data_IF_043900892510
#
_entry.id   IF_043900892510
#
_cell.length_a   1.000
_cell.length_b   1.000
_cell.length_c   1.000
_cell.angle_alpha   90.00
_cell.angle_beta   90.00
_cell.angle_gamma   90.00
#
_symmetry.space_group_name_H-M   'P 1'
#
loop_
_entity.id
_entity.type
_entity.pdbx_description
1 polymer ?
#
# COMPACT_ATOMS: atom_id res chain seq x y z
N UNK A 1 -71.76 -38.03 4.51
CA UNK A 1 -70.41 -38.41 4.60
C UNK A 1 -69.94 -37.72 3.64
N UNK A 2 -69.70 -36.56 3.28
CA UNK A 2 -69.53 -35.40 2.38
C UNK A 2 -68.72 -34.03 2.68
N UNK A 3 -68.44 -33.95 4.51
CA UNK A 3 -68.22 -32.65 4.68
C UNK A 3 -66.74 -33.09 5.49
N UNK A 4 -66.13 -34.36 5.65
CA UNK A 4 -64.71 -34.19 6.34
C UNK A 4 -63.72 -33.69 5.03
N UNK A 5 -64.03 -33.80 3.82
CA UNK A 5 -63.01 -34.25 2.53
C UNK A 5 -62.28 -32.43 1.75
N UNK A 6 -63.37 -31.52 2.56
CA UNK A 6 -63.67 -30.22 2.29
C UNK A 6 -62.91 -29.42 3.34
N UNK A 7 -62.92 -29.62 4.84
CA UNK A 7 -62.23 -29.71 5.94
C UNK A 7 -60.51 -29.75 5.72
N UNK A 8 -60.02 -31.20 5.42
CA UNK A 8 -58.93 -31.50 5.17
C UNK A 8 -58.34 -30.92 4.12
N UNK A 9 -58.58 -30.43 2.60
CA UNK A 9 -58.32 -29.91 1.67
C UNK A 9 -58.43 -27.91 2.12
N UNK A 10 -59.00 -27.61 3.34
CA UNK A 10 -58.99 -25.95 3.79
C UNK A 10 -57.69 -25.77 4.40
N UNK A 11 -57.27 -27.36 5.26
CA UNK A 11 -56.37 -27.14 6.31
C UNK A 11 -54.95 -27.60 5.58
N UNK A 12 -54.77 -28.66 4.72
CA UNK A 12 -53.42 -28.63 3.75
C UNK A 12 -53.24 -27.01 2.93
N UNK A 13 -54.22 -26.56 2.25
CA UNK A 13 -54.33 -25.14 2.28
C UNK A 13 -53.72 -23.97 2.78
N UNK A 14 -54.14 -24.05 4.17
CA UNK A 14 -53.76 -23.47 4.86
C UNK A 14 -52.21 -23.63 5.54
N UNK A 15 -51.82 -24.69 5.65
CA UNK A 15 -50.77 -25.37 6.12
C UNK A 15 -49.77 -24.94 4.60
N UNK A 16 -50.06 -25.05 3.58
CA UNK A 16 -48.99 -24.50 2.07
C UNK A 16 -48.89 -22.86 2.40
N UNK A 17 -49.49 -22.12 3.05
CA UNK A 17 -49.35 -20.98 2.85
C UNK A 17 -48.42 -20.19 4.17
N UNK A 18 -48.90 -21.16 5.37
CA UNK A 18 -47.91 -21.13 6.33
C UNK A 18 -46.52 -21.30 5.99
N UNK A 19 -46.12 -22.47 5.63
CA UNK A 19 -44.79 -22.69 4.74
C UNK A 19 -44.77 -21.91 3.90
N UNK A 20 -45.30 -21.07 2.79
CA UNK A 20 -44.87 -19.95 2.31
C UNK A 20 -44.77 -18.54 2.53
N UNK A 21 -45.30 -17.97 3.78
CA UNK A 21 -44.72 -16.89 4.43
C UNK A 21 -44.22 -17.10 5.56
N UNK A 22 -43.96 -18.34 6.00
CA UNK A 22 -42.64 -18.54 7.04
C UNK A 22 -41.61 -18.64 6.16
N UNK A 23 -41.07 -19.46 5.13
CA UNK A 23 -39.88 -19.32 4.31
C UNK A 23 -39.76 -17.80 3.68
N UNK A 24 -40.95 -16.88 3.71
CA UNK A 24 -40.41 -15.25 3.09
C UNK A 24 -39.68 -14.68 4.27
N UNK A 25 -40.34 -15.51 5.50
CA UNK A 25 -39.90 -14.29 6.93
C UNK A 25 -38.98 -14.60 7.52
N UNK A 26 -38.23 -16.03 7.05
CA UNK A 26 -36.75 -16.05 7.20
C UNK A 26 -35.98 -15.47 5.89
N UNK A 27 -36.29 -15.82 4.75
CA UNK A 27 -35.59 -14.89 3.85
C UNK A 27 -35.07 -13.48 4.02
N UNK A 28 -36.64 -12.40 4.54
CA UNK A 28 -36.50 -11.48 4.72
C UNK A 28 -35.22 -11.17 6.01
N UNK A 29 -35.32 -12.08 7.25
CA UNK A 29 -34.47 -12.03 8.53
C UNK A 29 -33.08 -12.33 7.99
N UNK A 30 -32.80 -12.82 6.76
CA UNK A 30 -31.93 -13.24 6.49
C UNK A 30 -31.28 -11.97 5.75
N UNK A 31 -31.49 -11.46 4.48
CA UNK A 31 -31.24 -10.23 4.07
C UNK A 31 -30.82 -8.93 4.27
N UNK A 32 -31.63 -9.02 6.29
CA UNK A 32 -31.73 -7.70 6.80
C UNK A 32 -30.02 -8.19 8.04
N UNK A 33 -29.74 -9.11 8.26
CA UNK A 33 -28.97 -10.16 9.19
C UNK A 33 -27.72 -9.36 8.27
N UNK A 34 -27.46 -9.98 6.83
CA UNK A 34 -26.95 -9.98 5.97
C UNK A 34 -26.46 -8.77 5.35
N UNK A 35 -27.23 -7.45 5.39
CA UNK A 35 -26.95 -5.84 5.39
C UNK A 35 -26.46 -5.24 6.26
N UNK A 36 -27.45 -5.85 7.73
CA UNK A 36 -26.39 -5.07 9.01
C UNK A 36 -24.81 -5.79 9.03
N UNK A 37 -24.45 -7.42 8.58
CA UNK A 37 -23.03 -8.06 8.62
C UNK A 37 -22.42 -6.57 7.80
N UNK A 38 -22.66 -7.02 6.39
CA UNK A 38 -22.23 -5.89 5.38
C UNK A 38 -21.59 -4.17 5.88
N UNK A 39 -22.78 -4.01 6.19
CA UNK A 39 -23.19 -2.60 7.01
C UNK A 39 -21.77 -2.24 8.31
N UNK A 40 -22.00 -3.73 9.52
CA UNK A 40 -20.99 -3.49 10.25
C UNK A 40 -19.55 -4.26 10.01
N UNK A 41 -19.43 -5.00 8.70
CA UNK A 41 -18.08 -4.70 8.27
C UNK A 41 -17.44 -3.60 7.68
N UNK A 42 -18.18 -2.42 8.18
CA UNK A 42 -17.52 -1.23 7.67
C UNK A 42 -15.92 -1.26 7.76
N UNK A 43 -14.92 -1.02 6.82
CA UNK A 43 -13.61 -1.29 6.62
C UNK A 43 -12.76 -0.88 8.02
N UNK A 44 -12.43 -1.80 8.89
CA UNK A 44 -11.36 -1.59 9.63
C UNK A 44 -10.39 -0.87 8.92
N UNK A 45 -10.66 0.50 8.32
CA UNK A 45 -9.41 1.20 8.25
C UNK A 45 -8.28 1.00 9.46
N UNK A 46 -7.46 0.56 9.10
CA UNK A 46 -6.48 0.40 10.02
C UNK A 46 -6.16 1.65 10.66
N UNK A 47 -5.91 2.28 11.76
CA UNK A 47 -5.68 3.41 11.73
C UNK A 47 -4.10 3.87 12.06
N UNK A 48 -4.21 5.07 11.62
CA UNK A 48 -2.73 5.48 11.43
C UNK A 48 -2.19 5.81 12.99
N UNK A 49 -0.79 5.43 12.66
CA UNK A 49 0.05 5.33 14.32
C UNK A 49 -0.09 6.72 14.50
N UNK A 50 -0.54 6.63 16.09
CA UNK A 50 -0.22 7.97 16.90
C UNK A 50 1.11 8.32 16.28
N UNK A 51 2.11 7.40 16.99
CA UNK A 51 3.52 7.86 16.25
C UNK A 51 3.32 9.05 14.42
N UNK A 52 2.85 8.60 14.01
CA UNK A 52 2.89 8.67 12.82
C UNK A 52 2.15 10.63 12.72
N UNK A 53 1.43 10.76 13.58
CA UNK A 53 0.44 12.32 13.81
C UNK A 53 1.03 13.30 13.71
N UNK A 54 2.20 13.50 14.37
CA UNK A 54 3.06 14.95 15.01
C UNK A 54 3.99 15.25 13.49
N UNK A 55 3.94 14.22 12.12
CA UNK A 55 4.78 13.89 11.13
C UNK A 55 3.87 14.36 9.75
N UNK A 56 2.63 14.63 9.86
CA UNK A 56 1.58 14.62 8.95
C UNK A 56 2.08 16.29 7.97
N UNK A 57 2.09 17.26 8.63
CA UNK A 57 2.19 18.52 8.48
C UNK A 57 3.32 18.65 7.32
N UNK A 58 4.44 18.33 7.79
CA UNK A 58 5.94 18.53 7.26
C UNK A 58 6.23 17.24 6.58
N UNK A 59 5.84 16.31 6.64
CA UNK A 59 5.58 15.24 5.43
C UNK A 59 5.23 15.64 4.01
N UNK A 60 3.81 16.49 4.50
CA UNK A 60 2.80 17.05 3.30
C UNK A 60 3.78 18.26 2.64
N UNK A 61 4.25 19.51 3.84
CA UNK A 61 4.74 19.98 2.77
C UNK A 61 6.10 19.83 2.26
N UNK A 62 7.08 18.79 2.23
CA UNK A 62 8.26 18.46 2.20
C UNK A 62 7.95 17.24 0.60
N UNK A 63 7.00 16.64 0.40
CA UNK A 63 6.83 15.95 -0.70
C UNK A 63 6.21 17.20 -1.10
N UNK A 64 5.38 18.01 -1.25
CA UNK A 64 5.03 19.33 -2.34
C UNK A 64 6.02 20.13 -2.63
N UNK A 65 6.89 20.32 -1.82
CA UNK A 65 8.15 21.18 -2.37
C UNK A 65 8.89 20.17 -3.34
N UNK A 66 9.24 18.79 -3.45
CA UNK A 66 9.50 18.56 -4.02
C UNK A 66 9.04 18.14 -5.24
N UNK A 67 7.80 17.69 -5.09
CA UNK A 67 6.71 16.72 -6.45
C UNK A 67 6.03 17.86 -6.57
N UNK A 68 5.34 18.92 -6.06
CA UNK A 68 3.97 19.50 -6.66
C UNK A 68 2.96 19.62 -5.92
N UNK A 69 2.39 19.99 -5.78
CA UNK A 69 0.96 19.90 -5.42
C UNK A 69 -0.22 19.03 -4.87
N UNK A 70 0.28 18.09 -6.77
CA UNK A 70 -0.19 16.72 -6.50
C UNK A 70 0.76 15.56 -6.03
N UNK A 71 1.66 15.89 -4.55
CA UNK A 71 2.65 15.06 -4.62
C UNK A 71 1.77 13.67 -3.73
N UNK A 72 2.74 12.49 -3.98
CA UNK A 72 1.91 11.36 -3.39
C UNK A 72 1.92 11.54 -2.02
N UNK A 73 0.98 12.21 -0.98
CA UNK A 73 1.89 11.95 0.40
C UNK A 73 1.11 11.07 0.86
N UNK A 74 0.06 10.69 0.73
CA UNK A 74 -0.29 9.15 1.59
C UNK A 74 0.66 7.92 0.76
N UNK A 75 1.14 7.45 -0.26
CA UNK A 75 2.23 7.09 -0.98
C UNK A 75 3.90 6.83 0.75
N UNK A 76 4.14 8.38 0.64
CA UNK A 76 5.36 8.81 1.69
C UNK A 76 4.81 8.17 2.82
N UNK A 77 4.50 8.09 3.14
CA UNK A 77 3.07 8.03 4.74
C UNK A 77 3.46 6.94 5.18
N UNK A 78 3.09 6.11 4.02
CA UNK A 78 2.60 4.33 3.53
C UNK A 78 4.42 4.02 3.64
N UNK A 79 5.29 4.58 2.94
CA UNK A 79 6.37 4.24 3.16
C UNK A 79 7.43 4.13 4.28
N UNK A 80 7.43 5.17 5.05
CA UNK A 80 8.08 5.60 6.67
C UNK A 80 7.14 4.38 7.33
N UNK A 81 6.38 3.98 7.39
CA UNK A 81 5.51 2.86 7.99
C UNK A 81 5.96 2.00 7.85
N UNK A 82 6.06 1.30 6.63
CA UNK A 82 6.72 0.18 5.97
C UNK A 82 8.49 0.47 6.49
N UNK A 83 9.15 1.71 6.61
CA UNK A 83 10.12 1.57 6.92
C UNK A 83 11.16 1.46 8.52
N UNK A 84 10.03 2.14 9.19
CA UNK A 84 10.52 2.46 10.42
C UNK A 84 9.43 2.17 11.40
N UNK A 85 8.51 2.17 11.10
CA UNK A 85 6.63 2.29 11.60
C UNK A 85 7.39 3.52 12.63
N UNK A 86 7.44 4.64 11.88
CA UNK A 86 7.81 6.16 11.93
C UNK A 86 8.50 6.19 13.65
N UNK A 87 9.61 5.33 13.68
CA UNK A 87 11.04 5.49 14.57
C UNK A 87 11.93 5.92 14.10
N UNK A 88 12.12 7.46 14.55
CA UNK A 88 13.19 8.16 14.21
C UNK A 88 14.55 7.96 14.45
N UNK A 89 14.64 6.93 15.30
CA UNK A 89 16.12 6.28 16.01
C UNK A 89 16.02 5.23 15.70
N UNK A 90 15.18 4.12 14.45
CA UNK A 90 15.19 3.00 14.05
C UNK A 90 16.72 2.53 13.44
N UNK A 91 17.75 1.94 13.80
CA UNK A 91 18.87 1.38 13.31
C UNK A 91 18.03 -0.65 12.77
N UNK A 92 18.15 -0.92 11.37
CA UNK A 92 18.15 -2.07 11.20
C UNK A 92 19.92 -3.23 11.31
N UNK A 93 19.77 -4.57 11.58
CA UNK A 93 20.87 -5.36 11.57
C UNK A 93 21.77 -5.17 10.42
N UNK A 94 21.71 -4.45 9.13
CA UNK A 94 22.74 -4.18 8.45
C UNK A 94 23.08 -2.69 8.07
N UNK A 95 22.23 -2.00 9.19
CA UNK A 95 22.75 -0.39 9.55
C UNK A 95 22.03 0.31 8.89
N UNK A 96 20.84 0.17 7.95
CA UNK A 96 19.91 1.30 7.68
C UNK A 96 19.44 2.40 8.69
N UNK A 97 19.08 2.88 8.43
CA UNK A 97 19.25 4.64 9.93
C UNK A 97 17.65 5.16 9.45
N UNK A 98 17.26 5.21 10.31
CA UNK A 98 15.97 6.20 10.76
C UNK A 98 14.88 6.43 10.05
N UNK A 99 14.00 7.29 9.97
CA UNK A 99 12.99 7.05 9.45
C UNK A 99 12.21 6.41 8.43
N UNK A 100 13.72 6.73 7.47
CA UNK A 100 13.94 6.20 5.68
C UNK A 100 14.06 5.35 5.82
N UNK A 101 15.15 4.80 6.82
CA UNK A 101 15.94 3.52 6.76
C UNK A 101 17.15 3.45 5.87
N UNK A 102 17.66 4.72 5.59
CA UNK A 102 19.03 4.65 4.50
C UNK A 102 20.05 4.36 5.03
N UNK A 103 20.68 3.40 3.68
CA UNK A 103 22.06 2.68 4.75
C UNK A 103 23.31 3.70 4.19
N UNK A 104 24.32 3.85 4.62
CA UNK A 104 25.42 4.74 4.93
C UNK A 104 25.71 5.04 3.73
N UNK A 105 25.35 4.67 2.61
CA UNK A 105 26.07 4.73 1.10
C UNK A 105 25.26 5.40 0.40
N UNK A 106 23.73 5.08 0.34
CA UNK A 106 23.26 6.26 0.02
C UNK A 106 22.34 7.30 0.49
N UNK A 107 22.50 7.23 1.91
CA UNK A 107 22.39 8.97 2.66
C UNK A 107 23.84 9.57 2.82
N UNK A 108 24.90 9.15 2.10
CA UNK A 108 25.97 10.24 1.99
C UNK A 108 25.97 10.41 0.41
N UNK A 109 25.35 9.88 -0.53
CA UNK A 109 25.07 10.23 -1.74
C UNK A 109 23.83 10.77 -2.29
N UNK A 110 22.73 10.70 -1.68
CA UNK A 110 21.93 11.60 -1.59
C UNK A 110 21.82 13.15 -0.89
N UNK A 111 22.78 13.15 -0.09
CA UNK A 111 23.24 14.73 0.33
C UNK A 111 24.34 15.13 -0.45
N UNK A 112 25.37 14.40 -1.37
CA UNK A 112 25.84 14.85 -2.44
C UNK A 112 24.25 15.57 -3.64
N UNK A 113 23.70 15.04 -3.80
CA UNK A 113 22.96 15.42 -5.02
C UNK A 113 21.58 16.69 -4.84
N UNK A 114 21.85 16.65 -3.43
CA UNK A 114 20.62 17.92 -3.18
C UNK A 114 21.32 18.80 -2.21
N UNK A 115 21.74 19.64 -2.31
CA UNK A 115 22.35 20.45 -1.34
C UNK A 115 21.71 20.80 -0.02
N UNK A 116 20.34 21.01 -0.51
CA UNK A 116 19.56 20.88 1.27
C UNK A 116 20.08 19.89 2.25
N UNK A 117 20.12 18.75 1.17
CA UNK A 117 20.94 17.56 2.55
C UNK A 117 21.97 17.60 2.65
N UNK A 118 23.24 18.37 2.76
CA UNK A 118 24.48 18.04 2.55
C UNK A 118 24.56 17.74 4.26
N UNK A 119 24.03 17.85 5.09
CA UNK A 119 24.33 17.54 6.07
C UNK A 119 25.03 16.09 6.71
N UNK A 120 23.78 15.29 5.75
CA UNK A 120 23.73 14.02 6.03
C UNK A 120 23.40 13.47 7.27
N UNK A 121 22.36 13.92 7.78
CA UNK A 121 21.50 13.43 8.94
C UNK A 121 20.15 12.61 9.02
N UNK A 122 20.50 11.26 8.51
CA UNK A 122 19.44 10.11 8.43
C UNK A 122 18.65 9.61 10.19
N UNK A 123 18.79 10.47 11.13
CA UNK A 123 18.05 10.07 12.60
C UNK A 123 17.43 11.41 12.61
N UNK A 124 17.97 12.67 11.63
CA UNK A 124 16.94 13.72 11.46
C UNK A 124 15.72 13.79 11.02
N UNK A 125 14.35 13.71 11.63
CA UNK A 125 13.08 13.62 10.74
C UNK A 125 13.14 14.21 9.58
N UNK A 126 13.28 15.86 9.29
CA UNK A 126 13.17 16.54 8.79
C UNK A 126 14.31 16.25 7.30
N UNK A 127 15.06 15.82 7.70
CA UNK A 127 16.17 15.26 6.79
C UNK A 127 15.96 13.98 6.43
N UNK A 128 15.58 13.39 7.29
CA UNK A 128 15.11 11.87 6.19
C UNK A 128 14.19 12.20 5.38
N UNK A 129 12.90 12.55 6.22
CA UNK A 129 11.35 12.93 5.37
C UNK A 129 11.93 13.51 3.77
N UNK A 130 12.95 14.53 3.71
CA UNK A 130 13.48 15.44 2.68
C UNK A 130 14.24 14.28 1.84
N UNK A 131 14.94 13.91 2.56
CA UNK A 131 15.89 12.83 1.68
C UNK A 131 14.99 11.29 0.62
N UNK A 132 14.07 10.98 1.60
CA UNK A 132 13.09 10.17 0.96
C UNK A 132 12.48 10.63 -0.36
N UNK A 133 11.96 11.96 -0.22
CA UNK A 133 11.34 11.80 -1.27
C UNK A 133 11.33 12.33 -2.58
N UNK A 134 12.88 12.96 -2.19
CA UNK A 134 13.86 13.59 -3.16
C UNK A 134 14.34 12.40 -4.00
N UNK A 135 14.58 11.23 -3.07
CA UNK A 135 15.33 10.21 -3.51
C UNK A 135 14.26 9.36 -4.52
N UNK A 136 12.96 9.01 -3.79
CA UNK A 136 11.88 8.62 -4.77
C UNK A 136 11.65 9.20 -5.65
N UNK A 137 11.40 10.67 -5.68
CA UNK A 137 11.61 11.00 -7.08
C UNK A 137 12.62 10.56 -8.27
N UNK A 138 13.98 10.94 -7.83
CA UNK A 138 15.15 10.63 -8.75
C UNK A 138 14.38 9.64 -9.42
N UNK A 139 14.21 7.98 -8.27
CA UNK A 139 14.16 6.69 -8.92
C UNK A 139 12.86 6.61 -9.86
N UNK A 140 11.67 8.03 -9.77
CA UNK A 140 10.33 7.88 -10.57
C UNK A 140 10.94 8.40 -11.35
N UNK A 141 11.84 9.05 -11.91
CA UNK A 141 12.04 9.87 -13.27
C UNK A 141 12.92 8.90 -13.93
N UNK A 142 13.57 8.03 -13.44
CA UNK A 142 14.20 6.71 -13.83
C UNK A 142 13.29 5.22 -14.36
N UNK A 143 11.98 5.57 -14.08
CA UNK A 143 11.16 4.09 -14.18
C UNK A 143 10.81 4.65 -16.27
N UNK A 144 10.44 3.34 -16.65
CA UNK A 144 10.16 3.80 -18.04
C UNK A 144 8.58 4.73 -18.27
N UNK A 145 9.04 6.33 -18.86
CA UNK A 145 7.94 6.65 -19.30
C UNK A 145 6.41 6.33 -19.89
N UNK A 146 6.60 5.03 -20.70
CA UNK A 146 5.72 4.67 -20.79
C UNK A 146 4.81 4.07 -19.71
N UNK A 147 5.01 3.53 -18.58
CA UNK A 147 4.35 3.15 -17.42
C UNK A 147 3.57 4.40 -17.29
N UNK A 148 2.11 4.07 -16.76
CA UNK A 148 1.39 4.66 -15.79
C UNK A 148 2.17 5.55 -14.44
N UNK A 149 1.55 6.20 -13.90
CA UNK A 149 1.80 6.76 -12.58
C UNK A 149 2.24 5.82 -11.77
N UNK A 150 1.38 5.02 -11.16
CA UNK A 150 1.35 3.77 -10.06
C UNK A 150 2.49 2.95 -10.49
N UNK A 151 2.59 2.35 -11.77
CA UNK A 151 3.75 1.39 -12.20
C UNK A 151 4.89 2.23 -12.06
N UNK A 152 5.11 3.54 -12.57
CA UNK A 152 6.73 3.72 -12.13
C UNK A 152 6.76 4.38 -10.32
N UNK A 153 6.15 4.72 -9.92
CA UNK A 153 5.91 4.23 -8.62
C UNK A 153 6.54 2.80 -8.19
N UNK A 154 5.71 1.80 -8.26
CA UNK A 154 6.30 0.68 -8.15
C UNK A 154 7.68 0.16 -8.32
N UNK A 155 7.72 0.50 -9.63
CA UNK A 155 9.70 0.63 -10.01
C UNK A 155 10.31 1.55 -9.36
N UNK A 156 10.46 2.76 -8.38
CA UNK A 156 10.44 3.88 -7.92
C UNK A 156 11.01 2.79 -6.61
N UNK A 157 10.04 2.39 -5.79
CA UNK A 157 9.63 1.57 -4.50
C UNK A 157 10.43 0.32 -4.57
N UNK A 158 10.41 -0.53 -5.69
CA UNK A 158 11.43 -1.94 -6.05
C UNK A 158 12.86 -1.09 -6.31
N UNK A 159 13.42 0.25 -6.70
CA UNK A 159 14.70 0.51 -6.75
C UNK A 159 14.72 0.84 -5.29
N UNK A 160 14.30 1.54 -4.52
CA UNK A 160 14.53 1.83 -3.20
C UNK A 160 15.15 0.67 -2.51
N UNK A 161 14.11 0.04 -2.18
CA UNK A 161 14.79 -1.43 -1.39
C UNK A 161 15.52 -2.23 -1.89
N UNK A 162 15.72 -2.01 -3.40
CA UNK A 162 16.79 -3.11 -3.75
C UNK A 162 17.65 -2.59 -4.70
N UNK A 163 17.89 -1.24 -4.92
CA UNK A 163 18.41 -0.83 -6.10
C UNK A 163 18.62 -0.90 -7.40
N UNK A 164 18.45 0.49 -7.83
CA UNK A 164 17.94 0.76 -9.35
C UNK A 164 18.71 -0.02 -10.45
N UNK A 165 20.26 -0.17 -10.14
CA UNK A 165 20.97 -0.94 -10.96
C UNK A 165 20.88 -2.46 -11.03
N UNK A 166 19.83 -3.16 -9.77
CA UNK A 166 19.47 -4.43 -10.23
C UNK A 166 18.34 -4.30 -10.81
N UNK A 167 17.21 -3.36 -10.56
CA UNK A 167 15.89 -3.44 -11.26
C UNK A 167 16.10 -2.98 -12.81
N UNK A 168 17.09 -2.34 -13.12
CA UNK A 168 17.50 -2.10 -14.51
C UNK A 168 18.31 -3.55 -15.36
N UNK A 169 19.00 -4.21 -14.57
CA UNK A 169 19.56 -5.47 -15.10
C UNK A 169 18.56 -6.08 -15.18
N UNK A 170 17.62 -6.40 -14.39
CA UNK A 170 16.11 -7.65 -13.94
C UNK A 170 15.04 -7.22 -15.75
N UNK A 171 15.68 -5.53 -15.37
CA UNK A 171 14.70 -5.36 -17.22
C UNK A 171 14.97 -5.44 -18.06
N UNK A 172 16.38 -5.40 -18.38
CA UNK A 172 17.18 -5.72 -19.54
C UNK A 172 16.59 -7.45 -19.65
N UNK A 173 16.56 -8.41 -19.03
CA UNK A 173 16.62 -9.92 -18.68
C UNK A 173 15.11 -10.00 -18.70
N UNK A 174 13.84 -9.08 -19.01
CA UNK A 174 12.64 -9.54 -18.83
C UNK A 174 12.24 -10.12 -20.73
N UNK A 175 11.22 -10.68 -20.59
CA UNK A 175 10.68 -11.21 -21.82
C UNK A 175 10.04 -10.36 -22.26
N UNK A 176 9.32 -9.23 -21.53
CA UNK A 176 8.66 -8.12 -22.00
C UNK A 176 9.02 -6.90 -21.39
N UNK A 177 8.40 -5.52 -22.12
CA UNK A 177 9.00 -4.70 -21.51
C UNK A 177 8.18 -3.54 -20.37
N UNK A 178 6.57 -4.53 -20.51
CA UNK A 178 5.64 -3.96 -19.07
C UNK A 178 6.43 -4.39 -17.77
N UNK A 179 5.72 -3.56 -16.80
CA UNK A 179 6.22 -3.78 -15.40
C UNK A 179 6.06 -5.21 -14.60
N UNK A 180 5.17 -6.44 -15.21
CA UNK A 180 4.72 -7.37 -14.46
C UNK A 180 5.77 -8.56 -15.06
N UNK A 181 6.27 -8.43 -16.73
CA UNK A 181 7.12 -8.94 -17.09
C UNK A 181 8.74 -9.22 -16.61
N UNK A 182 8.84 -7.61 -15.98
CA UNK A 182 10.08 -6.60 -15.18
C UNK A 182 9.85 -8.06 -13.85
N UNK A 183 8.76 -7.79 -13.38
CA UNK A 183 8.72 -8.48 -11.94
C UNK A 183 8.71 -10.28 -11.63
N UNK A 184 8.62 -10.44 -12.92
CA UNK A 184 8.99 -12.18 -13.46
C UNK A 184 10.18 -12.12 -13.35
N UNK A 185 10.91 -11.39 -13.95
CA UNK A 185 12.39 -11.31 -14.07
C UNK A 185 13.42 -11.15 -12.99
N UNK A 186 12.37 -10.80 -11.39
CA UNK A 186 13.87 -10.93 -10.67
C UNK A 186 14.11 -11.72 -10.28
N UNK A 187 15.51 -11.81 -9.99
CA UNK A 187 16.87 -12.71 -9.77
C UNK A 187 17.51 -13.50 -10.70
N UNK A 188 17.15 -12.47 -12.01
CA UNK A 188 18.16 -12.76 -13.32
C UNK A 188 19.23 -11.65 -13.41
N UNK A 189 19.34 -10.93 -12.40
CA UNK A 189 20.43 -10.05 -12.16
C UNK A 189 21.66 -10.86 -11.45
N UNK A 190 22.60 -9.57 -10.83
CA UNK A 190 23.31 -10.19 -10.24
C UNK A 190 22.97 -10.82 -8.56
N UNK A 191 21.81 -10.26 -8.12
CA UNK A 191 21.30 -10.39 -6.67
C UNK A 191 20.40 -12.07 -6.81
N UNK A 192 20.65 -12.43 -5.69
CA UNK A 192 20.15 -14.06 -5.26
C UNK A 192 18.69 -13.53 -5.62
N UNK A 193 18.11 -14.77 -5.92
CA UNK A 193 16.48 -14.97 -6.01
C UNK A 193 15.63 -14.88 -4.97
N UNK A 194 15.95 -15.11 -3.81
CA UNK A 194 15.63 -14.89 -2.54
C UNK A 194 14.97 -13.20 -1.92
N UNK A 195 16.07 -12.55 -2.50
CA UNK A 195 15.65 -11.60 -2.42
C UNK A 195 14.19 -11.11 -3.23
N UNK A 196 13.76 -11.69 -3.68
CA UNK A 196 12.59 -11.27 -5.21
C UNK A 196 11.14 -11.00 -4.32
N UNK A 197 10.71 -12.01 -2.73
CA UNK A 197 10.10 -12.03 -2.24
C UNK A 197 9.57 -10.79 -1.28
N UNK A 198 10.99 -10.00 -0.68
CA UNK A 198 10.91 -8.96 -0.18
C UNK A 198 11.07 -7.30 -1.06
N UNK A 199 11.34 -7.98 -2.72
CA UNK A 199 11.67 -6.79 -3.32
C UNK A 199 10.35 -6.61 -3.73
N UNK A 200 9.72 -7.62 -4.40
CA UNK A 200 8.12 -7.51 -4.69
C UNK A 200 7.27 -7.31 -3.66
N UNK A 201 7.16 -7.51 -2.79
CA UNK A 201 6.45 -7.77 -1.36
C UNK A 201 6.34 -5.75 -0.94
N UNK A 202 7.61 -5.34 -1.12
CA UNK A 202 7.83 -3.75 -0.54
C UNK A 202 6.70 -2.97 -1.19
N UNK A 203 6.69 -2.49 -2.96
CA UNK A 203 5.59 -1.75 -3.03
C UNK A 203 4.43 -2.26 -3.19
N UNK A 204 3.93 -3.54 -2.82
CA UNK A 204 2.69 -4.02 -2.58
C UNK A 204 2.25 -3.51 -1.27
N UNK A 205 3.11 -3.79 0.14
CA UNK A 205 2.95 -3.68 1.07
C UNK A 205 2.73 -1.99 1.26
N UNK A 206 3.39 -1.13 0.77
CA UNK A 206 3.52 0.26 0.86
C UNK A 206 2.12 0.34 -0.32
N UNK A 207 1.79 0.24 -1.22
CA UNK A 207 1.04 1.06 -2.43
C UNK A 207 -0.55 -0.11 -2.19
N UNK A 208 -0.85 -0.90 -1.64
CA UNK A 208 -1.71 -1.50 -1.29
C UNK A 208 -2.44 -1.99 -0.27
N UNK A 209 -1.64 -2.10 0.99
CA UNK A 209 -1.33 -2.51 2.26
C UNK A 209 -1.80 -1.42 2.99
N UNK A 210 -1.09 -0.49 3.19
CA UNK A 210 -0.37 0.71 4.33
C UNK A 210 -0.98 2.07 3.55
N UNK A 211 -0.68 2.18 2.02
CA UNK A 211 -1.22 3.49 1.66
C UNK A 211 -2.64 3.75 1.62
N UNK A 212 -3.83 2.86 1.89
CA UNK A 212 -5.19 3.17 2.19
C UNK A 212 -5.54 4.37 3.68
N UNK A 213 -4.18 3.47 4.25
CA UNK A 213 -4.49 4.49 5.67
C UNK A 213 -4.19 5.66 6.06
N UNK A 214 -3.55 6.12 5.04
CA UNK A 214 -2.82 7.62 4.80
C UNK A 214 -3.83 8.64 3.75
N UNK A 215 -5.19 7.69 2.97
CA UNK A 215 -5.86 8.69 2.25
C UNK A 215 -6.15 9.58 2.69
N UNK A 216 -6.39 10.55 4.44
CA UNK A 216 -6.46 11.35 4.81
C UNK A 216 -5.78 12.52 4.72
N UNK A 217 -4.30 11.72 4.75
CA UNK A 217 -3.28 12.82 4.61
C UNK A 217 -2.83 13.79 2.98
N UNK A 218 -3.36 12.91 2.12
CA UNK A 218 -3.16 13.77 0.67
C UNK A 218 -3.67 12.38 -0.60
N UNK A 219 -3.15 13.02 -1.45
CA UNK A 219 -2.89 11.59 -2.52
C UNK A 219 -2.08 10.45 -2.78
N UNK A 220 -2.66 9.67 -3.55
CA UNK A 220 -1.78 8.58 -3.23
C UNK A 220 -1.59 8.06 -5.11
N UNK A 221 -0.51 6.68 -5.54
CA UNK A 221 -0.30 6.10 -6.29
C UNK A 221 -1.16 5.44 -6.59
#
# INVERSE_FOLDING_TARGET
MFDSDAAFERDLARAGRWHRTAKLAIWAIMLVVFITWMAWSGSAHAQVPHAATGYRAELTRTARAVWGLEAPVATFAAQIHQESGWRPGAVSHVGAAGLAQFMPGTSRWIAEIDPSLKANQPFNSSWAMRAMVTYDRYLFERAPKAYGPRDRMWVALRAYNGGLGHWQAEARNAAGSDRVAVDLACGTARRHRSHCVENLGYPRRILVDLQPRYAAWGGGL
#
